data_IF_924154436269
#
_entry.id   IF_924154436269
#
_cell.length_a   1.000
_cell.length_b   1.000
_cell.length_c   1.000
_cell.angle_alpha   90.00
_cell.angle_beta   90.00
_cell.angle_gamma   90.00
#
_symmetry.space_group_name_H-M   'P 1'
#
loop_
_entity.id
_entity.type
_entity.pdbx_description
1 polymer ?
#
# COMPACT_ATOMS: atom_id res chain seq x y z
N UNK A 1 10.37 -22.80 28.55
CA UNK A 1 8.65 -21.47 28.67
C UNK A 1 9.34 -20.63 27.35
N UNK A 2 8.40 -21.09 26.25
CA UNK A 2 9.02 -20.45 25.24
C UNK A 2 8.07 -19.54 25.10
N UNK A 3 8.27 -17.98 25.52
CA UNK A 3 7.81 -16.71 24.89
C UNK A 3 7.06 -16.88 23.32
N UNK A 4 5.80 -17.10 23.27
CA UNK A 4 5.47 -16.80 22.17
C UNK A 4 4.81 -15.27 22.16
N UNK A 5 5.52 -14.72 21.48
CA UNK A 5 5.44 -13.34 20.98
C UNK A 5 3.62 -13.41 20.29
N UNK A 6 3.39 -12.68 21.25
CA UNK A 6 1.89 -12.46 20.86
C UNK A 6 1.96 -11.30 19.97
N UNK A 7 1.92 -11.70 18.07
CA UNK A 7 1.50 -11.08 17.39
C UNK A 7 0.56 -10.08 17.30
N UNK A 8 1.08 -8.50 16.69
CA UNK A 8 -0.43 -7.17 17.07
C UNK A 8 -1.28 -7.75 15.49
N UNK A 9 -2.67 -7.61 15.56
CA UNK A 9 -3.19 -7.98 14.74
C UNK A 9 -3.44 -6.51 13.59
N UNK A 10 -3.13 -6.37 12.58
CA UNK A 10 -3.24 -5.03 12.22
C UNK A 10 -4.55 -4.80 11.08
N UNK A 11 -4.63 -5.64 10.80
CA UNK A 11 -6.09 -5.90 9.87
C UNK A 11 -6.71 -7.60 10.11
N UNK A 12 -7.93 -7.63 10.82
CA UNK A 12 -8.65 -8.88 11.26
C UNK A 12 -9.20 -9.39 9.83
N UNK A 13 -9.31 -10.87 9.98
CA UNK A 13 -10.06 -11.59 8.76
C UNK A 13 -9.25 -11.17 7.50
N UNK A 14 -8.33 -10.47 7.18
CA UNK A 14 -7.88 -10.03 5.74
C UNK A 14 -8.33 -11.19 4.50
N UNK A 15 -7.71 -12.97 4.77
CA UNK A 15 -7.90 -13.67 3.70
C UNK A 15 -9.09 -14.77 4.09
N UNK A 16 -9.86 -14.28 5.15
CA UNK A 16 -10.58 -15.26 5.29
C UNK A 16 -10.56 -15.52 7.22
N UNK A 17 -11.61 -15.69 7.94
CA UNK A 17 -11.79 -16.13 8.99
C UNK A 17 -10.59 -16.57 9.73
N UNK A 18 -10.35 -15.95 10.92
CA UNK A 18 -8.85 -16.03 11.30
C UNK A 18 -7.76 -16.02 10.54
N UNK A 19 -7.47 -15.48 9.25
CA UNK A 19 -6.74 -14.90 8.61
C UNK A 19 -6.22 -13.55 8.40
N UNK A 20 -5.71 -13.34 9.59
CA UNK A 20 -4.89 -11.35 9.88
C UNK A 20 -3.58 -11.31 9.32
N UNK A 21 -3.53 -9.84 9.20
CA UNK A 21 -2.62 -9.03 8.92
C UNK A 21 -2.05 -8.91 10.40
N UNK A 22 -0.96 -8.81 10.41
CA UNK A 22 -0.17 -8.61 11.64
C UNK A 22 0.78 -7.24 11.69
N UNK A 23 1.24 -6.35 12.69
CA UNK A 23 1.71 -4.99 12.30
C UNK A 23 3.20 -4.97 11.40
N UNK A 24 3.85 -6.80 11.68
CA UNK A 24 5.03 -6.46 11.16
C UNK A 24 5.21 -6.81 9.55
N UNK A 25 3.74 -6.77 8.94
CA UNK A 25 3.48 -7.28 7.56
C UNK A 25 2.91 -6.24 7.33
N UNK A 26 2.93 -4.81 7.67
CA UNK A 26 2.39 -3.78 7.24
C UNK A 26 3.89 -2.99 6.69
N UNK A 27 3.61 -1.70 5.70
CA UNK A 27 4.73 -0.87 4.68
C UNK A 27 5.60 -2.24 4.06
N UNK A 28 6.29 -1.96 3.63
CA UNK A 28 7.40 -2.30 2.63
C UNK A 28 7.95 -3.55 3.80
N UNK A 29 7.90 -5.16 2.72
CA UNK A 29 8.12 -6.12 3.79
C UNK A 29 9.81 -6.41 3.77
N UNK A 30 10.22 -7.40 4.31
CA UNK A 30 11.51 -7.42 4.84
C UNK A 30 12.41 -7.65 2.62
N UNK A 31 11.89 -8.47 2.26
CA UNK A 31 11.87 -8.47 0.95
C UNK A 31 12.35 -6.64 -0.21
N UNK A 32 11.49 -6.70 -0.41
CA UNK A 32 11.78 -5.22 -0.15
C UNK A 32 12.18 -3.67 0.24
N UNK A 33 12.69 -4.27 1.55
CA UNK A 33 13.85 -3.73 2.33
C UNK A 33 15.25 -4.18 1.97
N UNK A 34 15.22 -5.33 1.77
CA UNK A 34 16.49 -6.22 1.57
C UNK A 34 17.27 -5.36 0.62
N UNK A 35 16.21 -5.76 -1.20
CA UNK A 35 16.22 -5.14 -2.32
C UNK A 35 17.02 -3.79 -2.83
N UNK A 36 16.22 -3.15 -1.52
CA UNK A 36 16.81 -1.65 -1.85
C UNK A 36 17.88 -1.34 -0.89
N UNK A 37 17.95 -2.63 -0.13
CA UNK A 37 19.29 -2.35 1.50
C UNK A 37 18.75 -1.16 2.15
N UNK A 38 17.94 -1.00 2.36
CA UNK A 38 17.31 0.08 3.40
C UNK A 38 15.93 0.00 4.54
N UNK A 39 15.69 -0.06 5.48
CA UNK A 39 14.87 -0.19 6.55
C UNK A 39 14.25 1.24 6.26
N UNK A 40 14.62 2.55 5.79
CA UNK A 40 14.06 3.59 5.71
C UNK A 40 12.79 3.37 4.28
N UNK A 41 11.81 3.59 4.92
CA UNK A 41 10.19 3.63 4.08
C UNK A 41 11.04 4.40 2.76
N UNK A 42 11.12 5.85 2.59
CA UNK A 42 11.61 6.33 1.85
C UNK A 42 12.41 6.21 0.88
N UNK A 43 13.41 5.35 1.01
CA UNK A 43 14.71 4.83 0.58
C UNK A 43 14.40 3.84 -0.23
N UNK A 44 13.46 2.59 0.10
CA UNK A 44 12.51 1.46 -0.28
C UNK A 44 11.66 1.70 -1.53
N UNK A 45 10.68 3.16 -1.52
CA UNK A 45 10.14 3.38 -2.53
C UNK A 45 10.84 4.08 -3.78
N UNK A 46 12.12 5.06 -2.63
CA UNK A 46 12.74 5.54 -4.10
C UNK A 46 13.18 4.41 -4.76
N UNK A 47 13.90 3.16 -4.24
CA UNK A 47 14.91 2.33 -5.34
C UNK A 47 13.36 1.62 -5.88
N UNK A 48 12.52 1.11 -5.48
CA UNK A 48 11.73 0.64 -6.12
C UNK A 48 10.61 1.23 -7.16
N UNK A 49 9.55 2.79 -6.79
CA UNK A 49 9.01 3.13 -7.57
C UNK A 49 10.27 4.30 -8.61
N UNK A 50 10.49 5.05 -8.17
CA UNK A 50 11.30 6.11 -8.69
C UNK A 50 12.10 5.38 -10.02
N UNK A 51 12.85 4.62 -9.26
CA UNK A 51 14.44 4.18 -9.80
C UNK A 51 14.38 2.91 -10.81
N UNK A 52 13.49 1.72 -10.10
CA UNK A 52 13.11 0.75 -11.48
C UNK A 52 11.27 1.03 -12.10
N UNK A 53 10.71 2.48 -11.71
CA UNK A 53 9.78 2.64 -12.54
C UNK A 53 8.82 1.27 -12.29
N UNK A 54 8.35 0.91 -11.19
CA UNK A 54 7.62 0.16 -10.80
C UNK A 54 5.99 1.10 -10.34
N UNK A 55 4.85 0.30 -10.41
CA UNK A 55 3.76 0.92 -10.22
C UNK A 55 3.63 0.55 -8.35
N UNK A 56 2.47 0.76 -8.03
CA UNK A 56 2.52 0.85 -6.45
C UNK A 56 1.17 0.86 -5.86
N UNK A 57 0.74 -0.22 -6.09
CA UNK A 57 -1.03 -0.56 -4.88
C UNK A 57 -0.82 -0.76 -3.55
N UNK A 58 -1.45 -0.58 -3.18
CA UNK A 58 -1.67 -0.54 -1.27
C UNK A 58 -2.76 -0.26 -0.79
N UNK A 59 -3.39 -0.84 0.55
CA UNK A 59 -4.57 -0.98 1.29
C UNK A 59 -4.50 -0.19 2.38
N UNK A 60 -5.30 0.84 2.64
CA UNK A 60 -4.68 1.97 3.63
C UNK A 60 -6.22 1.46 5.08
N UNK A 61 -6.27 0.55 6.05
CA UNK A 61 -6.82 0.31 6.58
C UNK A 61 -8.05 1.46 7.31
N UNK A 62 -7.37 2.59 8.17
CA UNK A 62 -7.81 3.49 8.51
C UNK A 62 -8.95 4.31 7.41
N UNK A 63 -8.69 4.34 6.29
CA UNK A 63 -9.89 4.91 5.56
C UNK A 63 -10.94 3.61 4.34
N UNK A 64 -10.36 2.13 5.11
CA UNK A 64 -10.73 1.03 4.53
C UNK A 64 -10.99 1.19 2.95
N UNK A 65 -9.39 1.36 1.87
CA UNK A 65 -9.62 2.17 0.88
C UNK A 65 -8.35 1.21 0.18
N UNK A 66 -8.11 1.22 -0.87
CA UNK A 66 -6.99 0.99 -1.98
C UNK A 66 -6.82 2.08 -2.58
N UNK A 67 -5.13 2.07 -2.96
CA UNK A 67 -4.84 3.09 -3.40
C UNK A 67 -3.78 2.56 -4.64
N UNK A 68 -3.67 3.38 -5.55
CA UNK A 68 -2.43 3.25 -6.88
C UNK A 68 -1.91 3.87 -7.15
N UNK A 69 -0.45 4.26 -7.36
CA UNK A 69 0.20 5.03 -8.00
C UNK A 69 0.73 4.59 -9.38
N UNK A 70 0.16 5.17 -10.54
CA UNK A 70 0.64 4.58 -11.36
C UNK A 70 1.88 5.43 -12.07
N UNK A 71 3.15 5.36 -11.82
CA UNK A 71 4.59 5.73 -12.73
C UNK A 71 4.56 5.83 -13.86
N UNK A 72 3.69 5.14 -14.77
CA UNK A 72 3.90 4.68 -15.88
C UNK A 72 3.20 6.20 -16.78
N UNK A 73 2.02 6.35 -16.00
CA UNK A 73 1.60 7.49 -16.34
C UNK A 73 2.11 8.90 -16.65
N UNK A 74 1.93 9.52 -17.47
CA UNK A 74 2.37 10.86 -17.58
C UNK A 74 1.11 12.29 -17.94
N UNK A 75 0.79 12.61 -16.79
CA UNK A 75 1.38 12.94 -15.80
C UNK A 75 1.17 11.81 -14.62
N UNK A 76 2.32 11.72 -13.75
CA UNK A 76 1.83 10.62 -12.54
C UNK A 76 0.58 10.58 -11.84
N UNK A 77 -0.21 9.59 -11.99
CA UNK A 77 -1.76 9.35 -11.46
C UNK A 77 -1.77 8.80 -10.17
N UNK A 78 -2.36 9.11 -9.35
CA UNK A 78 -3.01 8.23 -8.10
C UNK A 78 -4.14 7.93 -8.11
N UNK A 79 -4.90 6.84 -8.11
CA UNK A 79 -5.84 6.77 -7.88
C UNK A 79 -6.63 5.74 -6.55
N UNK A 80 -7.70 6.21 -6.28
CA UNK A 80 -8.30 5.36 -5.01
C UNK A 80 -9.99 4.71 -5.26
N UNK A 81 -9.90 3.25 -5.12
CA UNK A 81 -11.04 2.35 -4.82
C UNK A 81 -11.15 1.93 -3.30
N UNK A 82 -12.51 2.41 -3.40
CA UNK A 82 -12.87 1.67 -2.17
C UNK A 82 -13.65 0.22 -2.54
N UNK A 83 -13.21 -0.22 -0.64
CA UNK A 83 -13.31 -1.78 -0.81
C UNK A 83 -15.15 -1.60 -1.32
N UNK A 84 -15.18 -3.04 -1.97
CA UNK A 84 -16.32 -3.95 -2.81
C UNK A 84 -16.54 -4.54 -1.95
N UNK A 85 -17.52 -4.74 -0.20
CA UNK A 85 -18.26 -5.04 0.49
C UNK A 85 -19.14 -6.39 0.04
N UNK A 86 -19.46 -6.06 -1.19
CA UNK A 86 -20.90 -6.89 -2.15
C UNK A 86 -20.74 -7.50 -2.69
N UNK A 87 -18.90 -8.03 -2.82
CA UNK A 87 -18.25 -9.20 -3.29
C UNK A 87 -17.97 -10.42 -2.55
N UNK A 88 -17.33 -9.48 -1.29
CA UNK A 88 -16.35 -9.81 -0.50
C UNK A 88 -16.23 -9.35 1.00
N UNK A 89 -16.83 -10.31 2.29
CA UNK A 89 -16.11 -9.76 3.65
C UNK A 89 -14.40 -9.89 3.68
N UNK A 90 -13.78 -10.17 2.88
CA UNK A 90 -12.30 -10.45 2.99
C UNK A 90 -11.78 -9.48 1.79
N UNK A 91 -10.89 -8.80 2.57
CA UNK A 91 -9.65 -7.24 1.93
C UNK A 91 -9.28 -7.94 0.68
N UNK A 92 -8.44 -9.49 1.32
CA UNK A 92 -7.87 -10.15 0.14
C UNK A 92 -8.23 -10.19 -1.25
N UNK A 93 -9.82 -10.73 -1.17
CA UNK A 93 -10.24 -10.95 -2.58
C UNK A 93 -9.84 -9.68 -2.79
N UNK A 94 -10.11 -8.52 -3.37
CA UNK A 94 -9.96 -6.92 -4.08
C UNK A 94 -8.39 -6.93 -4.26
N UNK A 95 -7.66 -7.66 -3.49
CA UNK A 95 -6.22 -7.44 -3.93
C UNK A 95 -5.10 -7.97 -5.18
N UNK A 96 -6.18 -9.02 -5.26
CA UNK A 96 -5.86 -9.63 -7.09
C UNK A 96 -6.84 -8.80 -8.20
N UNK A 97 -7.72 -7.74 -7.65
CA UNK A 97 -8.41 -6.94 -8.63
C UNK A 97 -7.49 -5.83 -9.14
N UNK A 98 -7.02 -5.65 -10.21
CA UNK A 98 -6.69 -4.08 -11.03
C UNK A 98 -7.79 -2.64 -10.76
N UNK A 99 -7.26 -1.91 -10.21
CA UNK A 99 -7.91 -0.97 -9.72
C UNK A 99 -8.59 -0.17 -10.77
N UNK A 100 -7.57 -0.24 -12.32
CA UNK A 100 -8.48 0.44 -13.05
C UNK A 100 -9.54 0.86 -13.35
N UNK A 101 -10.50 -0.28 -13.49
CA UNK A 101 -12.02 -0.04 -14.08
C UNK A 101 -13.17 0.65 -12.86
N UNK A 102 -12.29 0.78 -11.53
CA UNK A 102 -13.42 1.41 -10.43
C UNK A 102 -12.90 2.67 -10.33
N UNK A 103 -11.81 3.52 -10.92
CA UNK A 103 -11.09 4.24 -9.45
C UNK A 103 -11.56 5.75 -10.06
N UNK A 104 -11.53 6.11 -8.87
CA UNK A 104 -11.63 7.58 -8.81
C UNK A 104 -9.80 8.27 -8.78
N UNK A 105 -9.63 9.13 -9.70
CA UNK A 105 -8.21 10.11 -9.57
C UNK A 105 -8.20 11.30 -8.37
N UNK A 106 -7.13 10.97 -7.31
CA UNK A 106 -7.23 11.73 -6.40
C UNK A 106 -6.14 12.75 -6.46
N UNK A 107 -5.34 12.84 -7.29
CA UNK A 107 -3.80 13.39 -6.90
C UNK A 107 -3.28 12.91 -8.55
N UNK A 108 -2.25 14.12 -9.52
CA UNK A 108 -1.76 14.46 -10.32
C UNK A 108 -0.66 14.59 -9.32
N UNK A 109 0.81 14.38 -10.31
CA UNK A 109 2.45 14.72 -9.89
C UNK A 109 2.99 14.83 -11.12
N UNK A 110 3.50 16.08 -11.64
CA UNK A 110 4.20 15.91 -13.01
C UNK A 110 5.39 15.34 -12.74
N UNK A 111 6.35 14.76 -11.56
CA UNK A 111 7.51 13.62 -11.66
C UNK A 111 7.27 13.06 -10.26
N UNK A 112 7.21 11.75 -10.05
CA UNK A 112 7.29 10.66 -9.11
C UNK A 112 8.11 10.76 -7.83
N UNK A 113 8.93 11.82 -8.04
CA UNK A 113 10.10 12.04 -6.95
C UNK A 113 8.92 13.13 -5.95
N UNK A 114 8.05 13.71 -6.71
CA UNK A 114 6.95 14.67 -5.56
C UNK A 114 5.97 14.21 -5.48
N UNK A 115 5.67 12.88 -4.91
CA UNK A 115 4.71 11.96 -4.93
C UNK A 115 5.25 12.12 -2.64
N UNK A 116 5.88 11.72 -2.62
CA UNK A 116 6.97 11.37 -1.61
C UNK A 116 6.50 12.79 -0.26
N UNK A 117 6.98 13.76 -0.63
CA UNK A 117 6.24 14.65 0.18
C UNK A 117 5.21 15.51 -0.32
N UNK A 118 4.22 15.02 -1.54
CA UNK A 118 3.25 15.96 -1.85
C UNK A 118 2.08 15.33 -1.58
N UNK A 119 1.90 13.75 -1.36
CA UNK A 119 0.59 13.22 -1.46
C UNK A 119 0.68 12.81 -0.08
N UNK A 120 -0.68 13.71 0.38
CA UNK A 120 -1.68 13.39 1.61
C UNK A 120 -2.92 12.53 1.35
N UNK A 121 -3.04 11.65 2.44
CA UNK A 121 -4.23 10.80 2.48
C UNK A 121 -4.97 11.15 3.87
N UNK A 122 -5.86 11.05 4.03
CA UNK A 122 -7.03 11.57 5.11
C UNK A 122 -6.06 12.81 6.11
N UNK A 123 -5.44 13.94 5.38
CA UNK A 123 -4.49 14.80 6.24
C UNK A 123 -3.81 14.36 6.69
N UNK A 124 -3.03 12.64 6.37
CA UNK A 124 -1.61 12.52 6.92
C UNK A 124 -1.14 12.34 6.03
N UNK A 125 0.45 12.18 5.84
CA UNK A 125 1.74 12.41 4.97
C UNK A 125 2.01 10.99 4.77
N UNK A 126 2.43 10.84 2.88
CA UNK A 126 2.06 9.71 2.54
C UNK A 126 3.60 8.35 3.28
N UNK A 127 4.28 8.69 4.16
CA UNK A 127 5.25 8.37 5.19
C UNK A 127 4.18 7.63 6.34
N UNK A 128 3.36 8.06 6.68
CA UNK A 128 2.53 7.56 7.34
C UNK A 128 1.37 6.29 6.89
N UNK A 129 1.24 7.33 5.87
CA UNK A 129 0.10 6.20 5.18
C UNK A 129 0.98 5.02 5.26
N UNK A 130 2.09 4.92 4.07
CA UNK A 130 2.25 3.61 3.62
C UNK A 130 3.31 2.98 4.78
N UNK A 131 3.56 3.51 5.76
CA UNK A 131 4.13 2.61 6.92
C UNK A 131 2.63 1.66 7.79
N UNK A 132 1.86 2.18 8.03
CA UNK A 132 0.26 1.72 7.58
C UNK A 132 -0.04 1.09 6.60
N UNK A 133 -0.05 0.70 6.03
CA UNK A 133 -0.50 0.37 4.77
C UNK A 133 -0.22 -1.25 4.51
N UNK A 134 -0.73 -2.17 3.92
CA UNK A 134 -0.82 -3.72 3.26
C UNK A 134 -0.19 -2.98 1.69
N UNK A 135 1.13 -3.60 1.30
CA UNK A 135 1.58 -3.29 0.28
C UNK A 135 0.72 -4.37 -0.53
N UNK A 136 -0.06 -4.08 -1.56
CA UNK A 136 -0.91 -4.95 -2.41
C UNK A 136 0.12 -5.73 -3.84
N UNK A 137 0.62 -4.77 -4.28
CA UNK A 137 1.29 -4.72 -5.90
C UNK A 137 2.70 -3.78 -5.67
N UNK A 138 3.75 -4.17 -6.12
CA UNK A 138 5.16 -3.54 -7.18
C UNK A 138 4.76 -4.25 -8.39
N UNK A 139 5.01 -3.45 -9.01
CA UNK A 139 5.02 -4.45 -10.01
C UNK A 139 5.09 -3.34 -11.43
#
# INVERSE_FOLDING_TARGET
MTNQIQRKIAIKDFYGKGKHIYEDQMGFDEQHKSEARSLVAREVFRYHVEKLGLNLGFYYPPTDTFYAIYNDARPVEVYTMPRDRRRSDFIGWQCECDPHDQDQLIATFDDITEVWDGLKIDGKDFEEVINHSYIVALN
#
